data_IF_849858646331
#
_entry.id   IF_849858646331
#
_cell.length_a   1.000
_cell.length_b   1.000
_cell.length_c   1.000
_cell.angle_alpha   90.00
_cell.angle_beta   90.00
_cell.angle_gamma   90.00
#
_symmetry.space_group_name_H-M   'P 1'
#
loop_
_entity.id
_entity.type
_entity.pdbx_description
1 polymer ?
#
# COMPACT_ATOMS: atom_id res chain seq x y z
N UNK A 1 19.09 9.01 -26.73
CA UNK A 1 19.34 7.40 -26.34
C UNK A 1 18.92 6.53 -25.98
N UNK A 2 18.46 6.73 -24.31
CA UNK A 2 18.32 6.23 -23.42
C UNK A 2 17.06 5.71 -23.21
N UNK A 3 16.01 6.67 -23.29
CA UNK A 3 14.68 6.81 -23.61
C UNK A 3 13.71 5.90 -24.74
N UNK A 4 14.65 5.08 -26.16
CA UNK A 4 14.46 4.18 -27.14
C UNK A 4 14.63 3.37 -26.20
N UNK A 5 16.04 3.10 -26.18
CA UNK A 5 16.34 1.22 -25.51
C UNK A 5 15.37 1.28 -24.34
N UNK A 6 15.04 1.94 -23.80
CA UNK A 6 13.81 1.34 -22.39
C UNK A 6 12.20 1.66 -23.31
N UNK A 7 11.82 1.99 -23.62
CA UNK A 7 10.60 1.31 -25.04
C UNK A 7 10.59 -0.03 -25.70
N UNK A 8 11.93 0.04 -26.21
CA UNK A 8 11.85 -1.55 -26.30
C UNK A 8 12.34 -2.07 -25.75
N UNK A 9 12.68 -2.52 -24.85
CA UNK A 9 13.09 -3.02 -24.26
C UNK A 9 11.75 -3.66 -23.31
N UNK A 10 10.99 -2.60 -22.69
CA UNK A 10 9.31 -2.90 -22.10
C UNK A 10 8.72 -3.81 -23.25
N UNK A 11 8.64 -2.85 -24.10
CA UNK A 11 7.97 -3.66 -25.87
C UNK A 11 8.20 -5.24 -25.93
N UNK A 12 9.52 -5.62 -26.03
CA UNK A 12 9.82 -6.92 -26.22
C UNK A 12 9.65 -7.76 -24.46
N UNK A 13 9.68 -7.27 -23.44
CA UNK A 13 9.30 -8.10 -22.22
C UNK A 13 7.75 -8.35 -21.94
N UNK A 14 6.70 -7.15 -22.97
CA UNK A 14 5.61 -7.44 -23.23
C UNK A 14 4.80 -8.55 -23.58
N UNK A 15 5.85 -8.73 -25.38
CA UNK A 15 5.51 -9.14 -26.40
C UNK A 15 5.80 -10.62 -26.12
N UNK A 16 7.25 -11.04 -25.30
CA UNK A 16 7.13 -11.91 -24.24
C UNK A 16 6.60 -12.68 -23.38
N UNK A 17 6.00 -11.99 -22.51
CA UNK A 17 4.65 -11.63 -21.40
C UNK A 17 3.09 -12.31 -22.15
N UNK A 18 3.14 -11.74 -23.24
CA UNK A 18 1.64 -11.58 -23.99
C UNK A 18 2.09 -13.18 -24.59
N UNK A 19 3.44 -13.89 -25.19
CA UNK A 19 3.53 -15.01 -25.88
C UNK A 19 3.23 -16.24 -24.61
N UNK A 20 3.91 -16.21 -23.78
CA UNK A 20 3.99 -16.59 -22.42
C UNK A 20 2.82 -17.16 -21.74
N UNK A 21 1.80 -16.38 -21.70
CA UNK A 21 0.61 -16.46 -20.93
C UNK A 21 -0.74 -16.65 -22.09
N UNK A 22 -0.18 -16.64 -23.39
CA UNK A 22 -1.09 -16.48 -24.97
C UNK A 22 -2.40 -17.77 -24.55
N UNK A 23 -1.83 -18.78 -23.73
CA UNK A 23 -2.70 -20.11 -23.29
C UNK A 23 -3.11 -20.30 -21.91
N UNK A 24 -2.78 -19.58 -21.32
CA UNK A 24 -2.94 -19.48 -19.57
C UNK A 24 -4.62 -18.49 -19.26
N UNK A 25 -5.27 -19.85 -19.66
CA UNK A 25 -6.96 -19.21 -18.72
C UNK A 25 -6.86 -19.69 -17.33
N UNK A 26 -7.17 -18.06 -16.89
CA UNK A 26 -7.30 -18.53 -15.26
C UNK A 26 -7.72 -19.75 -14.75
N UNK A 27 -7.29 -20.55 -14.38
CA UNK A 27 -8.31 -21.51 -13.60
C UNK A 27 -9.95 -21.35 -12.92
N UNK A 28 -10.65 -19.88 -12.90
CA UNK A 28 -11.83 -19.90 -12.91
C UNK A 28 -12.79 -19.37 -13.62
N UNK A 29 -11.85 -19.29 -14.75
CA UNK A 29 -12.40 -19.19 -16.36
C UNK A 29 -12.56 -20.61 -17.17
N UNK A 30 -12.21 -21.67 -17.15
CA UNK A 30 -11.98 -22.66 -17.21
C UNK A 30 -12.75 -23.71 -17.59
N UNK A 31 -13.92 -23.59 -16.50
CA UNK A 31 -14.88 -24.10 -17.14
C UNK A 31 -16.03 -23.43 -17.67
N UNK A 32 -15.79 -22.27 -17.76
CA UNK A 32 -17.00 -20.92 -18.54
C UNK A 32 -17.91 -20.63 -17.01
N UNK A 33 -18.01 -21.25 -16.14
CA UNK A 33 -19.24 -21.30 -15.21
C UNK A 33 -19.17 -19.96 -14.32
N UNK A 34 -20.59 -19.19 -14.72
CA UNK A 34 -20.63 -17.81 -13.92
C UNK A 34 -20.33 -18.20 -12.48
N UNK A 35 -20.41 -19.43 -11.77
CA UNK A 35 -20.68 -19.59 -10.84
C UNK A 35 -18.86 -19.38 -10.07
N UNK A 36 -18.35 -20.01 -10.52
CA UNK A 36 -16.96 -19.58 -10.07
C UNK A 36 -16.06 -18.86 -10.88
N UNK A 37 -16.81 -17.67 -11.24
CA UNK A 37 -16.04 -16.28 -12.01
C UNK A 37 -16.83 -15.50 -10.37
N UNK A 38 -17.98 -15.40 -10.36
CA UNK A 38 -18.52 -15.02 -9.10
C UNK A 38 -17.85 -14.71 -7.89
N UNK A 39 -17.55 -16.41 -7.81
CA UNK A 39 -16.63 -16.87 -6.60
C UNK A 39 -15.45 -16.04 -6.47
N UNK A 40 -14.73 -16.26 -7.23
CA UNK A 40 -13.43 -15.75 -7.38
C UNK A 40 -13.12 -13.33 -7.64
N UNK A 41 -14.42 -13.13 -8.06
CA UNK A 41 -14.33 -12.07 -8.09
C UNK A 41 -14.88 -11.68 -6.84
N UNK A 42 -15.73 -11.99 -6.16
CA UNK A 42 -15.59 -12.12 -4.97
C UNK A 42 -14.84 -12.09 -4.35
N UNK A 43 -14.07 -12.97 -3.77
CA UNK A 43 -13.10 -13.55 -3.06
C UNK A 43 -11.82 -12.74 -3.08
N UNK A 44 -11.14 -12.61 -4.62
CA UNK A 44 -10.13 -11.64 -5.28
C UNK A 44 -10.44 -10.07 -4.26
N UNK A 45 -11.14 -9.68 -5.17
CA UNK A 45 -11.76 -8.52 -4.35
C UNK A 45 -11.40 -7.75 -3.23
N UNK A 46 -12.18 -8.85 -2.04
CA UNK A 46 -12.50 -8.74 -0.92
C UNK A 46 -11.16 -8.83 -0.01
N UNK A 47 -10.31 -10.04 -0.49
CA UNK A 47 -9.18 -9.57 -0.82
C UNK A 47 -8.15 -8.39 -0.68
N UNK A 48 -8.26 -8.06 -1.69
CA UNK A 48 -7.70 -7.09 -1.99
C UNK A 48 -7.87 -6.00 -1.10
N UNK A 49 -8.99 -5.72 -0.74
CA UNK A 49 -9.96 -4.51 -0.13
C UNK A 49 -9.35 -4.43 1.55
N UNK A 50 -9.27 -5.62 2.03
CA UNK A 50 -8.78 -5.89 3.32
C UNK A 50 -7.61 -5.38 3.28
N UNK A 51 -6.73 -6.08 2.22
CA UNK A 51 -5.14 -5.50 2.17
C UNK A 51 -4.77 -3.94 1.96
N UNK A 52 -5.53 -2.98 1.30
CA UNK A 52 -5.89 -1.89 0.90
C UNK A 52 -6.01 -1.01 2.50
N UNK A 53 -7.20 -1.87 3.07
CA UNK A 53 -7.68 -1.15 4.50
C UNK A 53 -6.24 -1.38 5.84
N UNK A 54 -5.76 -2.71 5.12
CA UNK A 54 -4.20 -2.56 6.54
C UNK A 54 -3.37 -1.82 6.24
N UNK A 55 -3.02 -1.42 4.75
CA UNK A 55 -2.21 -0.61 4.38
C UNK A 55 -2.09 0.87 4.73
N UNK A 56 -3.46 1.51 4.83
CA UNK A 56 -4.16 2.66 4.82
C UNK A 56 -3.53 3.06 6.26
N UNK A 57 -3.87 1.74 7.48
CA UNK A 57 -3.84 2.01 8.45
C UNK A 57 -2.06 2.17 9.32
N UNK A 58 -1.62 1.30 8.44
CA UNK A 58 -0.28 1.66 8.03
C UNK A 58 0.37 2.88 8.41
N UNK A 59 0.00 3.01 7.04
CA UNK A 59 0.58 4.57 6.60
C UNK A 59 -0.40 5.87 7.78
N UNK A 60 -1.36 5.55 8.11
CA UNK A 60 -1.75 6.59 9.36
C UNK A 60 -0.85 7.01 10.45
N UNK A 61 -0.12 5.12 11.05
CA UNK A 61 0.74 5.42 11.88
C UNK A 61 1.89 5.96 11.54
N UNK A 62 2.50 5.74 10.40
CA UNK A 62 4.07 5.80 10.25
C UNK A 62 3.73 7.44 9.75
N UNK A 63 2.42 7.84 9.55
CA UNK A 63 2.95 9.34 8.96
C UNK A 63 2.84 9.93 10.22
N UNK A 64 1.92 9.80 11.06
CA UNK A 64 1.87 10.10 12.49
C UNK A 64 3.08 9.90 13.33
N UNK A 65 4.06 8.99 13.26
CA UNK A 65 5.08 8.38 13.40
C UNK A 65 6.12 9.71 13.02
N UNK A 66 6.09 9.88 11.67
CA UNK A 66 7.43 10.40 11.50
C UNK A 66 6.84 12.12 11.73
N UNK A 67 5.92 12.73 11.93
CA UNK A 67 5.76 13.76 12.10
C UNK A 67 6.15 14.26 13.80
N UNK A 68 5.55 13.40 14.65
CA UNK A 68 5.93 12.92 15.97
C UNK A 68 7.53 12.86 16.12
N UNK A 69 8.55 12.37 15.68
CA UNK A 69 10.00 11.92 15.50
C UNK A 69 10.91 13.33 14.43
N UNK A 70 10.04 14.06 13.68
CA UNK A 70 10.54 15.06 13.49
C UNK A 70 10.34 16.25 14.16
N UNK A 71 9.33 16.45 14.77
CA UNK A 71 9.30 17.37 15.45
C UNK A 71 10.10 17.36 17.14
N UNK A 72 10.48 16.11 17.54
CA UNK A 72 10.83 15.63 18.41
C UNK A 72 12.63 15.97 18.25
N UNK A 73 13.18 15.68 17.22
CA UNK A 73 14.17 16.37 16.52
C UNK A 73 14.63 17.76 16.47
N UNK A 74 13.38 18.72 16.18
CA UNK A 74 13.82 20.23 16.22
C UNK A 74 13.59 20.56 17.40
N UNK A 75 12.88 20.02 18.51
CA UNK A 75 12.95 20.39 19.93
C UNK A 75 14.41 20.10 20.20
N UNK A 76 14.42 19.30 20.40
CA UNK A 76 16.19 18.57 20.53
C UNK A 76 17.19 19.47 20.65
N UNK A 77 16.90 19.74 18.59
CA UNK A 77 18.12 20.61 18.66
C UNK A 77 17.69 22.19 19.16
N UNK A 78 16.75 23.12 19.40
CA UNK A 78 16.46 23.92 19.98
C UNK A 78 17.49 24.02 21.30
N UNK A 79 17.19 22.82 21.98
CA UNK A 79 17.33 23.03 23.49
C UNK A 79 18.89 22.86 23.55
N UNK A 80 19.99 21.96 22.34
CA UNK A 80 20.86 22.05 22.36
C UNK A 80 21.77 23.24 22.05
N UNK A 81 20.72 23.89 21.22
CA UNK A 81 21.34 25.25 20.87
C UNK A 81 21.00 26.31 21.57
N UNK A 82 20.37 26.58 22.36
CA UNK A 82 20.03 27.19 23.70
C UNK A 82 20.98 27.35 24.93
N UNK A 83 21.44 25.62 24.96
CA UNK A 83 22.48 25.39 26.27
C UNK A 83 23.81 25.20 25.81
N UNK A 84 24.20 25.53 24.55
CA UNK A 84 25.59 25.83 24.29
C UNK A 84 26.10 24.41 24.43
N UNK A 85 25.29 22.99 24.35
CA UNK A 85 26.15 22.10 24.79
C UNK A 85 26.76 21.40 23.28
N UNK A 86 27.99 21.15 23.30
CA UNK A 86 28.32 20.37 22.20
C UNK A 86 28.23 19.07 22.18
N UNK A 87 27.60 18.89 21.07
CA UNK A 87 27.14 17.44 20.47
C UNK A 87 27.90 17.20 19.70
N UNK A 88 28.31 15.92 20.28
CA UNK A 88 29.21 15.12 18.71
C UNK A 88 30.73 16.54 18.60
N UNK A 89 31.19 17.13 19.69
CA UNK A 89 32.05 18.01 18.69
C UNK A 89 31.74 19.04 18.00
N UNK A 90 30.56 19.26 17.20
CA UNK A 90 29.82 20.06 16.25
C UNK A 90 29.64 21.75 17.39
N UNK A 91 30.40 22.96 16.95
CA UNK A 91 30.01 23.99 17.23
C UNK A 91 28.97 24.84 16.32
N UNK A 92 27.83 24.94 16.69
CA UNK A 92 27.21 24.99 15.38
C UNK A 92 26.77 26.86 15.78
N UNK A 93 27.05 27.39 14.57
CA UNK A 93 26.84 28.94 14.60
C UNK A 93 25.41 29.34 15.21
N UNK A 94 25.37 30.26 15.86
CA UNK A 94 23.64 30.72 16.43
C UNK A 94 22.33 30.97 15.55
N UNK A 95 23.19 32.20 14.31
CA UNK A 95 22.50 32.55 13.41
C UNK A 95 21.80 31.94 12.45
N UNK A 96 22.76 30.52 12.12
CA UNK A 96 21.86 29.72 11.05
C UNK A 96 21.06 28.41 11.19
N UNK A 97 21.41 28.20 13.00
CA UNK A 97 20.65 27.46 13.66
C UNK A 97 18.47 27.74 13.55
N UNK A 98 18.89 29.01 13.94
CA UNK A 98 16.92 29.76 14.34
C UNK A 98 16.66 29.69 12.57
N UNK A 99 17.12 29.62 11.90
CA UNK A 99 16.80 29.86 9.76
C UNK A 99 16.65 28.42 9.83
N UNK A 100 17.31 27.59 10.36
CA UNK A 100 17.36 26.58 9.49
C UNK A 100 16.01 25.19 10.47
N UNK A 101 16.14 25.52 11.60
CA UNK A 101 15.08 25.19 12.58
C UNK A 101 14.02 25.49 11.95
N UNK A 102 13.78 26.89 12.25
CA UNK A 102 12.44 27.96 11.42
C UNK A 102 11.71 27.53 9.80
N UNK A 103 12.94 26.85 8.63
CA UNK A 103 12.61 26.61 7.64
C UNK A 103 12.06 25.40 7.88
N UNK A 104 12.75 24.22 8.40
CA UNK A 104 12.22 22.81 8.67
C UNK A 104 10.63 22.81 9.38
N UNK A 105 10.61 23.64 10.75
CA UNK A 105 9.18 23.33 11.19
C UNK A 105 8.31 24.02 10.05
N UNK A 106 8.20 25.13 9.30
CA UNK A 106 7.37 25.05 8.19
C UNK A 106 7.34 24.31 7.49
N UNK A 107 8.22 23.34 6.48
CA UNK A 107 8.11 22.40 5.92
C UNK A 107 7.29 21.14 6.57
N UNK A 108 7.59 20.92 8.19
CA UNK A 108 6.93 19.86 8.72
C UNK A 108 5.51 20.30 8.98
N UNK A 109 5.22 21.32 8.82
CA UNK A 109 4.01 21.79 9.39
C UNK A 109 3.34 21.28 7.90
N UNK A 110 3.35 21.87 7.05
CA UNK A 110 3.21 21.91 5.58
C UNK A 110 2.86 20.55 4.79
N UNK A 111 4.39 19.68 5.66
CA UNK A 111 4.21 18.17 5.18
C UNK A 111 2.88 17.50 6.06
N UNK A 112 2.52 17.84 7.64
CA UNK A 112 1.48 17.12 8.22
C UNK A 112 0.21 17.58 7.78
N UNK A 113 -0.02 19.01 7.44
CA UNK A 113 -0.83 19.00 6.71
C UNK A 113 -1.34 18.40 5.36
N UNK A 114 -0.30 18.49 4.62
CA UNK A 114 -1.17 17.34 3.38
C UNK A 114 -1.01 15.68 3.48
N UNK A 115 -0.48 15.57 4.95
CA UNK A 115 -0.81 14.26 5.04
C UNK A 115 -1.82 13.95 5.34
N UNK A 116 -2.50 14.73 6.46
CA UNK A 116 -4.11 14.82 7.28
C UNK A 116 -4.88 14.92 6.09
N UNK A 117 -4.68 15.70 4.84
CA UNK A 117 -5.90 15.99 3.75
C UNK A 117 -5.89 14.35 3.16
N UNK A 118 -4.62 13.45 2.81
CA UNK A 118 -5.03 12.15 2.66
C UNK A 118 -5.82 11.43 3.35
N UNK A 119 -6.48 11.98 4.47
CA UNK A 119 -7.00 10.86 5.38
C UNK A 119 -7.32 9.32 5.31
N UNK A 120 -6.27 8.96 5.98
CA UNK A 120 -5.79 7.51 5.90
C UNK A 120 -6.58 6.58 6.77
N UNK A 121 -6.80 7.24 7.77
CA UNK A 121 -8.15 6.34 8.73
C UNK A 121 -8.92 6.32 8.16
N UNK A 122 -10.01 7.73 7.55
CA UNK A 122 -10.98 6.90 7.01
C UNK A 122 -10.86 6.64 5.63
N UNK A 123 -9.78 6.31 5.02
CA UNK A 123 -9.55 5.58 3.64
C UNK A 123 -9.63 4.03 4.29
N UNK A 124 -8.97 3.82 5.48
CA UNK A 124 -8.75 2.31 6.07
C UNK A 124 -10.00 1.72 6.89
N UNK A 125 -11.18 2.74 6.90
CA UNK A 125 -12.20 1.91 7.14
C UNK A 125 -13.00 1.89 6.26
N UNK A 126 -12.98 2.81 5.28
CA UNK A 126 -13.83 2.78 3.81
C UNK A 126 -13.72 1.53 3.06
N UNK A 127 -12.38 1.36 3.28
CA UNK A 127 -12.26 -0.09 2.48
C UNK A 127 -12.15 -1.46 2.90
N UNK A 128 -12.23 -1.43 4.68
CA UNK A 128 -12.72 -2.63 5.77
C UNK A 128 -14.09 -2.56 5.40
N UNK A 129 -14.85 -1.98 5.54
CA UNK A 129 -16.57 -1.72 5.28
C UNK A 129 -16.73 -2.57 4.15
N UNK A 130 -15.88 -2.14 3.31
CA UNK A 130 -16.39 -2.82 1.71
C UNK A 130 -15.78 -3.87 1.85
N UNK A 131 -14.56 -4.17 2.46
CA UNK A 131 -14.31 -5.95 2.43
C UNK A 131 -15.58 -6.70 3.06
N UNK A 132 -15.91 -6.29 4.18
CA UNK A 132 -17.00 -6.31 5.40
C UNK A 132 -18.50 -6.97 4.00
N UNK A 133 -18.95 -6.11 3.36
CA UNK A 133 -20.00 -5.96 2.62
C UNK A 133 -19.79 -7.28 1.39
N UNK A 134 -18.33 -7.07 0.62
CA UNK A 134 -17.93 -8.09 -0.10
C UNK A 134 -17.82 -9.56 0.73
N UNK A 135 -17.63 -9.57 1.84
CA UNK A 135 -17.46 -10.93 2.31
C UNK A 135 -19.00 -11.70 2.58
N UNK A 136 -20.16 -10.91 3.03
CA UNK A 136 -20.56 -11.45 3.13
C UNK A 136 -21.50 -12.33 1.65
N UNK A 137 -21.08 -10.77 0.88
CA UNK A 137 -21.62 -12.09 -0.53
C UNK A 137 -21.15 -12.88 -1.18
N UNK A 138 -20.11 -13.37 -0.95
CA UNK A 138 -19.07 -14.19 -1.03
C UNK A 138 -19.26 -15.18 0.11
N UNK A 139 -20.14 -14.97 1.29
CA UNK A 139 -20.31 -16.34 2.07
C UNK A 139 -21.73 -16.73 1.06
N UNK A 140 -22.48 -15.94 1.18
CA UNK A 140 -23.80 -16.16 0.21
C UNK A 140 -23.74 -16.75 -1.19
N UNK A 141 -22.75 -16.60 -2.13
CA UNK A 141 -22.28 -17.23 -3.07
C UNK A 141 -21.99 -18.49 -2.66
N UNK A 142 -20.92 -18.80 -1.61
CA UNK A 142 -20.36 -20.23 -1.67
C UNK A 142 -21.77 -21.03 -0.68
N UNK A 143 -22.53 -20.31 0.20
CA UNK A 143 -23.86 -20.84 0.58
C UNK A 143 -24.42 -21.84 -0.40
N UNK A 144 -24.81 -20.78 -2.03
CA UNK A 144 -25.60 -21.26 -2.65
C UNK A 144 -24.84 -22.35 -3.56
N UNK A 145 -23.61 -22.32 -3.99
CA UNK A 145 -23.13 -23.19 -4.12
C UNK A 145 -22.68 -24.74 -3.58
N UNK A 146 -23.20 -24.79 -2.38
CA UNK A 146 -22.81 -25.93 -1.99
C UNK A 146 -24.20 -26.41 -1.09
N UNK A 147 -25.31 -25.90 -1.37
CA UNK A 147 -26.32 -25.79 -0.76
C UNK A 147 -27.93 -25.87 -0.73
N UNK A 148 -27.97 -25.21 -2.61
CA UNK A 148 -28.50 -24.97 -3.66
C UNK A 148 -28.88 -26.07 -4.60
N UNK A 149 -29.99 -26.25 -4.46
CA UNK A 149 -29.85 -27.97 -6.02
C UNK A 149 -30.79 -27.53 -7.15
N UNK A 150 -31.43 -26.80 -6.59
CA UNK A 150 -32.36 -26.32 -7.59
C UNK A 150 -32.12 -24.83 -8.91
N UNK A 151 -31.65 -25.41 -10.19
CA UNK A 151 -31.07 -24.50 -11.08
C UNK A 151 -31.33 -23.40 -11.18
N UNK A 152 -32.97 -23.25 -11.68
CA UNK A 152 -33.19 -21.67 -11.53
C UNK A 152 -33.12 -21.04 -10.32
N UNK A 153 -33.39 -21.49 -8.64
CA UNK A 153 -33.42 -20.18 -7.44
C UNK A 153 -31.81 -20.26 -7.94
N UNK A 154 -30.92 -20.86 -8.20
CA UNK A 154 -29.77 -21.15 -7.42
C UNK A 154 -28.88 -19.78 -8.76
N UNK A 155 -29.48 -20.08 -9.68
CA UNK A 155 -29.21 -18.80 -11.01
C UNK A 155 -29.49 -17.05 -11.13
N UNK A 156 -30.82 -17.26 -10.25
CA UNK A 156 -31.49 -16.33 -9.46
C UNK A 156 -30.70 -15.69 -8.52
N UNK A 157 -30.33 -16.52 -7.35
CA UNK A 157 -29.76 -16.34 -6.56
C UNK A 157 -28.16 -15.24 -6.71
N UNK A 158 -27.58 -16.21 -7.60
CA UNK A 158 -25.96 -15.66 -8.58
C UNK A 158 -26.45 -14.18 -9.04
N UNK A 159 -27.36 -14.16 -9.73
CA UNK A 159 -27.76 -12.97 -10.42
C UNK A 159 -27.57 -11.67 -9.20
N UNK A 160 -28.61 -12.25 -7.82
CA UNK A 160 -28.57 -11.23 -7.27
C UNK A 160 -27.46 -10.71 -6.64
N UNK A 161 -26.89 -11.51 -6.51
CA UNK A 161 -25.41 -11.51 -5.77
C UNK A 161 -24.17 -10.50 -6.86
N UNK A 162 -24.49 -10.88 -7.96
CA UNK A 162 -23.69 -9.57 -9.34
C UNK A 162 -24.39 -8.58 -9.02
N UNK A 163 -25.68 -8.15 -8.78
CA UNK A 163 -26.07 -6.77 -8.81
C UNK A 163 -25.56 -6.14 -7.81
N UNK A 164 -25.69 -6.69 -6.67
CA UNK A 164 -25.55 -6.61 -5.35
C UNK A 164 -23.66 -6.38 -5.08
N UNK A 165 -23.23 -6.93 -5.79
CA UNK A 165 -21.81 -6.32 -5.96
C UNK A 165 -20.94 -5.49 -6.89
N UNK A 166 -21.87 -4.91 -7.90
CA UNK A 166 -21.70 -3.74 -8.65
C UNK A 166 -22.39 -2.59 -7.51
N UNK A 167 -23.40 -2.71 -6.96
CA UNK A 167 -24.11 -1.65 -6.26
C UNK A 167 -23.03 -1.35 -5.35
N UNK A 168 -22.31 -2.47 -4.32
CA UNK A 168 -21.42 -1.99 -3.71
C UNK A 168 -19.77 -1.68 -4.19
N UNK A 169 -19.50 -2.27 -5.37
CA UNK A 169 -18.31 -1.25 -6.12
C UNK A 169 -18.51 0.22 -6.35
N UNK A 170 -19.72 0.44 -6.62
CA UNK A 170 -20.18 1.62 -6.92
C UNK A 170 -19.78 2.86 -5.59
N UNK A 171 -20.02 2.28 -4.64
CA UNK A 171 -19.91 2.93 -3.57
C UNK A 171 -18.78 3.52 -2.99
N UNK A 172 -17.71 2.84 -3.52
CA UNK A 172 -15.86 2.53 -2.40
C UNK A 172 -15.45 2.88 -3.81
N UNK A 173 -14.30 3.65 -3.25
CA UNK A 173 -13.24 3.89 -3.99
C UNK A 173 -12.43 2.78 -4.24
N UNK A 174 -11.66 2.37 -5.25
CA UNK A 174 -11.06 1.57 -6.05
C UNK A 174 -9.36 1.31 -5.26
N UNK A 175 -9.05 0.74 -4.92
CA UNK A 175 -7.96 0.35 -4.22
C UNK A 175 -6.67 0.51 -5.48
N UNK A 176 -5.66 0.35 -4.61
CA UNK A 176 -4.41 0.52 -5.97
C UNK A 176 -3.72 -0.95 -5.76
N UNK A 177 -3.20 -1.13 -6.96
CA UNK A 177 -2.89 -2.54 -8.16
C UNK A 177 -1.57 -3.12 -7.04
N UNK A 178 -0.85 -2.67 -5.67
CA UNK A 178 -0.03 -3.02 -4.96
C UNK A 178 -0.76 -4.14 -3.94
N UNK A 179 -2.09 -3.42 -3.44
CA UNK A 179 -3.05 -4.27 -2.71
C UNK A 179 -3.26 -5.69 -3.18
N UNK A 180 -3.72 -5.76 -4.49
CA UNK A 180 -3.96 -6.90 -4.76
C UNK A 180 -2.57 -7.60 -4.85
N UNK A 181 -1.06 -7.55 -5.65
CA UNK A 181 -0.32 -7.92 -5.34
C UNK A 181 0.14 -8.74 -3.98
N UNK A 182 -0.01 -7.98 -2.99
CA UNK A 182 0.20 -8.34 -1.74
C UNK A 182 -1.07 -9.39 -1.11
N UNK A 183 -1.95 -9.08 -1.58
CA UNK A 183 -3.11 -10.29 -1.23
C UNK A 183 -2.52 -11.43 -2.01
N UNK A 184 -2.17 -11.60 -3.31
CA UNK A 184 -1.73 -12.87 -3.79
C UNK A 184 -0.64 -13.48 -2.75
N UNK A 185 0.36 -12.91 -1.79
CA UNK A 185 1.37 -13.25 -1.35
C UNK A 185 0.84 -14.05 -0.21
N UNK A 186 -0.61 -14.39 0.11
CA UNK A 186 -1.41 -15.12 0.84
C UNK A 186 -2.14 -16.77 0.23
N UNK A 187 -1.75 -16.48 -0.47
CA UNK A 187 -1.99 -17.72 -1.14
C UNK A 187 -1.33 -18.05 -2.94
N UNK A 188 0.44 -17.72 -2.55
CA UNK A 188 1.15 -17.97 -3.68
C UNK A 188 1.52 -18.69 -4.51
N UNK A 189 0.71 -20.25 -3.94
CA UNK A 189 0.82 -21.25 -5.21
C UNK A 189 -0.27 -21.29 -5.85
N UNK A 190 -1.79 -20.39 -5.44
CA UNK A 190 -2.64 -20.64 -6.21
C UNK A 190 -2.57 -19.24 -7.53
N UNK A 191 -2.21 -18.44 -6.83
CA UNK A 191 -1.07 -17.47 -8.45
C UNK A 191 0.14 -17.66 -9.09
N UNK A 192 0.54 -19.22 -8.88
CA UNK A 192 1.71 -19.21 -9.01
C UNK A 192 2.91 -18.70 -8.99
N UNK A 193 3.10 -18.14 -7.73
CA UNK A 193 3.80 -16.68 -7.44
C UNK A 193 5.36 -17.63 -7.55
N UNK A 194 6.71 -17.14 -7.88
CA UNK A 194 7.81 -17.90 -7.57
C UNK A 194 8.51 -17.29 -6.78
N UNK A 195 9.52 -17.45 -5.86
CA UNK A 195 10.38 -16.92 -4.75
C UNK A 195 10.66 -15.23 -5.20
N UNK A 196 11.50 -15.36 -6.48
CA UNK A 196 11.73 -13.97 -6.89
C UNK A 196 10.63 -12.80 -6.89
N UNK A 197 9.18 -13.27 -7.49
CA UNK A 197 8.18 -12.65 -7.60
C UNK A 197 8.07 -12.31 -6.40
N UNK A 198 7.81 -13.24 -5.71
CA UNK A 198 7.35 -12.67 -3.94
C UNK A 198 8.23 -11.83 -3.17
N UNK A 199 9.80 -11.61 -3.40
CA UNK A 199 10.53 -10.89 -2.53
C UNK A 199 10.33 -9.95 -3.57
N UNK A 200 10.15 -9.69 -4.95
CA UNK A 200 10.12 -8.27 -5.34
C UNK A 200 8.57 -7.92 -5.26
N UNK A 201 7.34 -8.55 -5.23
CA UNK A 201 6.34 -7.79 -4.62
C UNK A 201 6.85 -7.08 -3.43
N UNK A 202 7.06 -7.65 -2.01
CA UNK A 202 7.69 -7.33 -0.40
C UNK A 202 8.67 -6.04 -1.02
N UNK A 203 9.49 -5.78 -1.84
CA UNK A 203 10.22 -5.30 -1.86
C UNK A 203 9.59 -3.05 -2.54
N UNK A 204 8.45 -4.25 -3.72
CA UNK A 204 7.97 -2.65 -3.91
C UNK A 204 6.51 -2.39 -2.96
N UNK A 205 6.06 -3.12 -2.28
CA UNK A 205 5.62 -2.54 -1.00
C UNK A 205 6.17 -1.90 0.07
N UNK A 206 6.93 -2.49 0.00
CA UNK A 206 8.30 -1.55 1.20
C UNK A 206 8.57 -0.29 0.68
N UNK A 207 8.88 0.13 -0.65
CA UNK A 207 9.34 1.03 -1.32
C UNK A 207 7.89 1.73 -1.14
N UNK A 208 7.02 1.58 -1.24
CA UNK A 208 5.70 2.68 -1.41
C UNK A 208 5.01 2.70 -0.19
N UNK A 209 5.31 1.65 0.42
CA UNK A 209 4.47 2.15 1.67
C UNK A 209 5.64 2.63 3.42
N UNK A 210 6.51 1.99 2.91
CA UNK A 210 7.29 2.02 3.74
C UNK A 210 8.77 3.36 4.21
N UNK A 211 9.27 3.10 2.70
CA UNK A 211 10.37 3.50 2.32
C UNK A 211 10.83 5.19 2.80
N UNK A 212 9.67 6.06 2.57
CA UNK A 212 9.65 7.70 2.58
C UNK A 212 9.76 7.89 4.44
N UNK A 213 8.58 6.91 4.75
CA UNK A 213 8.98 7.45 6.41
C UNK A 213 9.63 6.97 7.44
N UNK A 214 10.68 5.84 6.84
CA UNK A 214 12.04 5.36 7.63
C UNK A 214 13.00 6.15 6.88
N UNK A 215 12.76 6.93 6.06
CA UNK A 215 14.02 8.16 5.46
C UNK A 215 13.66 9.18 6.45
N UNK A 216 12.31 9.78 6.76
CA UNK A 216 12.40 10.63 7.75
C UNK A 216 12.18 10.27 9.17
N UNK A 217 12.22 9.25 9.77
CA UNK A 217 12.82 8.78 10.73
C UNK A 217 13.63 8.81 11.06
N UNK A 218 14.56 7.82 10.46
CA UNK A 218 16.07 7.42 10.79
C UNK A 218 17.01 7.87 9.38
N UNK A 219 16.60 9.24 8.76
CA UNK A 219 17.56 9.64 8.21
C UNK A 219 18.19 10.71 9.01
N UNK A 220 17.58 11.80 9.74
CA UNK A 220 18.24 12.79 10.93
C UNK A 220 19.04 12.25 11.58
N UNK A 221 18.94 10.99 11.87
CA UNK A 221 20.02 10.02 13.14
C UNK A 221 21.00 9.69 11.98
N UNK A 222 21.06 9.21 11.21
CA UNK A 222 22.02 8.84 10.05
C UNK A 222 22.83 9.78 10.06
N UNK A 223 22.19 11.10 9.32
CA UNK A 223 23.17 12.59 9.04
C UNK A 223 23.90 13.06 10.02
N UNK A 224 23.49 12.86 11.22
CA UNK A 224 24.28 13.23 12.41
C UNK A 224 25.50 12.30 12.96
N UNK A 225 25.39 10.94 12.61
CA UNK A 225 25.86 10.32 13.24
C UNK A 225 26.87 10.36 11.92
N UNK A 226 26.61 10.43 10.85
CA UNK A 226 27.64 10.70 9.40
C UNK A 226 29.02 12.09 9.98
N UNK A 227 28.19 12.92 9.68
CA UNK A 227 28.99 14.35 10.50
C UNK A 227 29.64 13.89 12.08
N UNK A 228 29.09 13.57 12.30
CA UNK A 228 29.84 13.14 13.86
C UNK A 228 31.30 12.65 13.43
N UNK A 229 31.33 11.34 12.78
CA UNK A 229 32.62 10.59 12.07
C UNK A 229 33.50 11.19 11.24
N UNK A 230 32.73 12.04 10.55
CA UNK A 230 33.87 12.84 9.89
C UNK A 230 34.83 13.92 10.11
N UNK A 231 33.77 14.61 11.12
CA UNK A 231 34.66 15.74 12.16
C UNK A 231 35.15 14.81 13.12
N UNK A 232 35.28 13.77 13.65
CA UNK A 232 36.87 13.21 13.82
C UNK A 232 38.08 12.85 13.13
#
# INVERSE_FOLDING_TARGET
MINYFCKKWKAIKRAKNIRRNRNKIPPYLKNNSFEEEINYKLWSTKGARFTASHRNHILNKLSSKSIGYLSAYLIIIGIVNLYNIDLLGIKILDNQVGFISTAFSVLILLFSQLESSENFSLKSERYHNCSLDISELYNRARFTKNFTENPIIKQNELLQISFEYESILKKYENHLPIDYLQFQLTKPEYFGLNFIMIKWIWLKYYIKVYAIYHILIFGPLITLFYIAFSSN
#
